data_IF_214032241081
#
_entry.id   IF_214032241081
#
_cell.length_a   1.000
_cell.length_b   1.000
_cell.length_c   1.000
_cell.angle_alpha   90.00
_cell.angle_beta   90.00
_cell.angle_gamma   90.00
#
_symmetry.space_group_name_H-M   'P 1'
#
loop_
_entity.id
_entity.type
_entity.pdbx_description
1 polymer ?
#
# COMPACT_ATOMS: atom_id res chain seq x y z
N UNK A 1 21.70 10.32 -10.17
CA UNK A 1 22.88 10.11 -8.87
C UNK A 1 22.03 9.78 -8.02
N UNK A 2 20.76 9.91 -7.35
CA UNK A 2 20.00 9.41 -6.66
C UNK A 2 19.34 7.92 -6.98
N UNK A 3 19.21 7.65 -8.20
CA UNK A 3 18.44 6.70 -8.87
C UNK A 3 19.12 5.58 -8.20
N UNK A 4 20.61 5.38 -7.92
CA UNK A 4 21.42 4.00 -7.81
C UNK A 4 21.47 3.63 -6.41
N UNK A 5 21.28 4.91 -5.72
CA UNK A 5 20.99 5.04 -3.99
C UNK A 5 20.07 4.48 -3.67
N UNK A 6 18.50 4.63 -4.75
CA UNK A 6 17.68 4.19 -4.01
C UNK A 6 17.28 2.64 -4.40
N UNK A 7 18.02 1.88 -5.73
CA UNK A 7 18.26 0.63 -5.97
C UNK A 7 19.02 -0.54 -5.20
N UNK A 8 19.93 0.41 -4.22
CA UNK A 8 20.82 0.05 -3.28
C UNK A 8 19.72 -0.04 -2.20
N UNK A 9 19.57 1.10 -1.29
CA UNK A 9 18.60 1.05 -0.81
C UNK A 9 17.62 -0.25 -0.08
N UNK A 10 16.61 -0.52 -1.43
CA UNK A 10 15.22 -1.54 -1.25
C UNK A 10 16.39 -2.69 -1.62
N UNK A 11 17.59 -3.05 -2.52
CA UNK A 11 18.28 -4.31 -2.64
C UNK A 11 19.21 -4.44 -1.37
N UNK A 12 19.42 -3.47 -0.73
CA UNK A 12 20.26 -3.85 0.82
C UNK A 12 19.51 -4.28 2.11
N UNK A 13 17.81 -3.92 2.02
CA UNK A 13 16.96 -4.48 3.09
C UNK A 13 17.39 -4.27 4.33
N UNK A 14 18.41 -2.82 4.58
CA UNK A 14 18.70 -2.32 5.85
C UNK A 14 17.86 -1.58 6.58
N UNK A 15 17.32 -2.24 8.00
CA UNK A 15 16.31 -1.48 8.70
C UNK A 15 17.05 -0.16 9.36
N UNK A 16 18.30 0.14 9.63
CA UNK A 16 18.93 0.88 10.53
C UNK A 16 18.93 2.04 9.00
N UNK A 17 19.66 1.47 7.66
CA UNK A 17 19.95 2.57 6.96
C UNK A 17 18.80 3.28 6.51
N UNK A 18 17.94 2.71 6.42
CA UNK A 18 16.44 3.20 6.03
C UNK A 18 16.08 4.11 7.08
N UNK A 19 16.25 3.60 8.44
CA UNK A 19 16.05 4.79 9.55
C UNK A 19 16.65 6.35 9.58
N UNK A 20 17.74 5.98 8.64
CA UNK A 20 18.94 6.99 8.85
C UNK A 20 18.16 7.96 7.94
N UNK A 21 17.90 7.06 6.38
CA UNK A 21 17.10 7.99 5.35
C UNK A 21 16.25 8.43 5.43
N UNK A 22 15.24 8.47 5.97
CA UNK A 22 13.96 8.46 6.33
C UNK A 22 14.03 9.28 7.36
N UNK A 23 14.99 9.73 8.15
CA UNK A 23 15.22 10.54 9.58
C UNK A 23 14.81 11.83 9.31
N UNK A 24 14.05 12.72 9.50
CA UNK A 24 13.70 13.72 9.29
C UNK A 24 14.24 15.27 9.22
N UNK A 25 15.40 15.28 9.31
CA UNK A 25 16.73 16.13 9.60
C UNK A 25 17.54 15.71 8.37
N UNK A 26 17.35 14.85 7.91
CA UNK A 26 17.95 14.49 5.50
C UNK A 26 16.97 15.25 4.99
N UNK A 27 17.95 16.14 4.20
CA UNK A 27 17.32 17.35 3.50
C UNK A 27 17.18 16.26 1.87
N UNK A 28 17.69 15.37 2.05
CA UNK A 28 17.44 14.40 1.10
C UNK A 28 16.36 13.51 1.18
N UNK A 29 15.56 13.69 2.09
CA UNK A 29 14.71 12.37 2.41
C UNK A 29 13.67 12.23 1.26
N UNK A 30 13.03 13.45 1.24
CA UNK A 30 11.95 13.33 -0.25
C UNK A 30 12.25 12.91 -1.46
N UNK A 31 13.21 13.95 -1.63
CA UNK A 31 14.33 12.91 -3.18
C UNK A 31 14.20 11.42 -3.03
N UNK A 32 14.96 11.11 -1.88
CA UNK A 32 14.99 9.54 -2.29
C UNK A 32 13.81 8.73 -2.31
N UNK A 33 13.43 9.21 -1.46
CA UNK A 33 11.47 8.33 -1.28
C UNK A 33 10.96 8.56 -3.01
N UNK A 34 11.15 9.52 -3.41
CA UNK A 34 10.55 9.78 -4.81
C UNK A 34 11.69 8.52 -5.84
N UNK A 35 12.63 9.03 -5.65
CA UNK A 35 13.68 7.88 -6.25
C UNK A 35 13.35 6.27 -5.84
N UNK A 36 13.14 6.38 -5.01
CA UNK A 36 12.52 4.58 -4.66
C UNK A 36 11.54 4.31 -5.14
N UNK A 37 10.20 5.43 -4.74
CA UNK A 37 8.99 4.90 -5.52
C UNK A 37 8.68 5.24 -6.85
N UNK A 38 9.37 5.60 -7.72
CA UNK A 38 9.58 6.23 -9.26
C UNK A 38 10.38 5.08 -10.05
N UNK A 39 11.47 4.28 -9.57
CA UNK A 39 12.71 3.99 -10.20
C UNK A 39 12.75 2.42 -9.45
N UNK A 40 13.03 2.82 -8.03
CA UNK A 40 13.83 1.11 -7.48
C UNK A 40 12.89 0.06 -7.31
N UNK A 41 11.16 0.78 -7.19
CA UNK A 41 10.03 -0.42 -6.72
C UNK A 41 9.55 -0.90 -7.98
N UNK A 42 9.68 -0.07 -9.11
CA UNK A 42 9.37 -0.24 -10.65
C UNK A 42 9.90 -1.43 -11.36
N UNK A 43 11.33 -1.59 -10.78
CA UNK A 43 12.42 -2.39 -11.31
C UNK A 43 12.94 -3.42 -10.32
N UNK A 44 12.31 -3.34 -9.22
CA UNK A 44 12.36 -4.87 -8.38
C UNK A 44 10.67 -5.68 -8.22
N UNK A 45 10.76 -6.86 -8.58
CA UNK A 45 9.50 -8.08 -8.47
C UNK A 45 9.69 -8.53 -7.21
N UNK A 46 10.92 -8.42 -5.97
CA UNK A 46 10.68 -9.20 -5.04
C UNK A 46 10.13 -8.44 -4.04
N UNK A 47 8.95 -9.90 -3.57
CA UNK A 47 7.91 -9.30 -2.42
C UNK A 47 9.12 -9.32 -1.43
N UNK A 48 10.46 -9.12 -1.04
CA UNK A 48 11.18 -9.39 0.18
C UNK A 48 11.70 -7.54 0.28
N UNK A 49 12.15 -7.41 -1.21
CA UNK A 49 12.45 -5.89 -0.99
C UNK A 49 10.81 -4.21 -0.75
N UNK A 50 9.36 -5.09 -1.39
CA UNK A 50 8.78 -4.51 -1.19
C UNK A 50 8.17 -4.43 0.22
N UNK A 51 8.23 -5.58 0.97
CA UNK A 51 7.98 -5.74 2.41
C UNK A 51 8.72 -4.73 3.37
N UNK A 52 10.50 -5.38 3.20
CA UNK A 52 10.76 -4.22 3.63
C UNK A 52 10.97 -2.96 3.65
N UNK A 53 10.67 -2.74 2.45
CA UNK A 53 10.37 -0.59 2.24
C UNK A 53 8.91 -0.39 2.91
N UNK A 54 8.20 -0.97 3.04
CA UNK A 54 7.01 -0.25 3.35
C UNK A 54 6.91 -0.87 5.67
N UNK A 55 7.59 -1.55 5.43
CA UNK A 55 7.99 -1.64 7.21
C UNK A 55 9.13 -0.49 7.55
N UNK A 56 9.58 -0.20 6.58
CA UNK A 56 10.65 1.10 6.94
C UNK A 56 9.92 2.74 6.87
N UNK A 57 8.51 2.74 6.22
CA UNK A 57 8.14 3.78 5.64
C UNK A 57 6.70 3.36 7.25
N UNK A 58 6.40 2.64 7.14
CA UNK A 58 5.97 2.28 8.56
C UNK A 58 6.47 2.71 9.81
N UNK A 59 7.69 2.68 9.63
CA UNK A 59 8.21 2.55 11.42
C UNK A 59 8.75 4.39 11.44
N UNK A 60 9.28 5.03 9.86
CA UNK A 60 9.27 6.04 10.21
C UNK A 60 8.10 7.43 10.15
N UNK A 61 6.76 6.75 10.41
CA UNK A 61 5.60 7.39 10.38
C UNK A 61 5.10 8.38 9.89
N UNK A 62 5.57 7.39 7.99
CA UNK A 62 5.16 8.25 6.85
C UNK A 62 3.61 7.81 6.05
N UNK A 63 2.46 8.23 6.16
CA UNK A 63 1.70 7.19 5.92
C UNK A 63 1.21 7.92 4.36
N UNK A 64 1.57 9.37 4.43
CA UNK A 64 0.88 9.84 3.13
C UNK A 64 1.86 8.96 1.95
N UNK A 65 2.98 9.06 2.18
CA UNK A 65 4.45 8.55 1.32
C UNK A 65 4.49 7.13 1.08
N UNK A 66 3.38 6.11 2.02
CA UNK A 66 3.12 4.59 2.15
C UNK A 66 2.34 4.30 1.07
N UNK A 67 1.38 5.68 1.09
CA UNK A 67 -0.13 5.47 0.34
C UNK A 67 0.64 5.47 -1.30
N UNK A 68 1.48 6.77 -1.91
CA UNK A 68 2.11 6.98 -2.86
C UNK A 68 2.65 5.46 -3.54
N UNK A 69 3.60 5.13 -2.49
CA UNK A 69 4.04 3.92 -2.65
C UNK A 69 3.21 2.32 -2.82
N UNK A 70 2.40 2.24 -1.94
CA UNK A 70 1.27 0.98 -2.15
C UNK A 70 0.46 1.35 -3.71
N UNK A 71 -0.15 2.28 -3.86
CA UNK A 71 -0.66 2.64 -4.95
C UNK A 71 0.01 2.57 -6.36
N UNK A 72 1.54 2.65 -6.19
CA UNK A 72 1.97 2.51 -8.12
C UNK A 72 2.55 0.43 -7.76
N UNK A 73 2.46 0.14 -6.52
CA UNK A 73 2.89 -1.44 -7.00
C UNK A 73 1.31 -1.56 -7.09
N UNK A 74 0.26 -1.69 -6.42
CA UNK A 74 -0.77 -2.20 -6.20
C UNK A 74 -1.76 -2.07 -7.44
N UNK A 75 -1.43 -0.77 -8.13
CA UNK A 75 -2.03 -0.37 -9.52
C UNK A 75 -1.42 -0.23 -10.45
N UNK A 76 0.18 0.17 -10.57
CA UNK A 76 0.57 -0.18 -11.67
C UNK A 76 1.12 -1.69 -11.95
N UNK A 77 1.84 -2.20 -10.81
CA UNK A 77 2.45 -3.44 -11.36
C UNK A 77 1.18 -4.75 -11.08
N UNK A 78 1.27 -5.28 -12.46
CA UNK A 78 0.05 -6.51 -12.35
C UNK A 78 0.69 -7.60 -11.27
N UNK A 79 2.20 -7.93 -11.20
CA UNK A 79 2.27 -8.92 -10.68
C UNK A 79 2.13 -8.93 -8.79
N UNK A 80 2.10 -7.44 -8.45
CA UNK A 80 1.35 -7.70 -7.06
C UNK A 80 -0.24 -7.00 -6.47
N UNK A 81 -0.96 -6.36 -7.95
CA UNK A 81 -2.02 -6.53 -8.01
C UNK A 81 -3.20 -7.31 -7.14
N UNK A 82 -2.83 -8.43 -7.68
CA UNK A 82 -3.69 -9.34 -6.63
C UNK A 82 -3.02 -9.78 -5.20
N UNK A 83 -2.19 -9.11 -4.86
CA UNK A 83 -1.73 -9.87 -3.59
C UNK A 83 -2.27 -8.82 -1.96
N UNK A 84 -2.97 -9.79 -1.69
CA UNK A 84 -4.48 -9.47 -0.39
C UNK A 84 -4.07 -8.56 0.56
N UNK A 85 -2.63 -8.58 1.47
CA UNK A 85 -2.13 -7.78 2.14
C UNK A 85 -1.52 -6.88 2.08
N UNK A 86 -1.37 -6.46 0.25
CA UNK A 86 -0.68 -4.96 -0.10
C UNK A 86 -1.91 -4.17 -0.43
N UNK A 87 -2.92 -5.13 -0.47
CA UNK A 87 -4.83 -4.33 -0.74
C UNK A 87 -5.01 -3.87 0.12
N UNK A 88 -4.83 -4.61 1.64
CA UNK A 88 -5.55 -4.29 2.91
C UNK A 88 -4.91 -3.43 3.22
N UNK A 89 -2.82 -3.22 3.38
CA UNK A 89 -2.31 -2.22 3.74
C UNK A 89 -2.62 -0.66 3.33
N UNK A 90 -2.66 -0.94 1.90
CA UNK A 90 -3.28 0.77 0.77
C UNK A 90 -4.74 1.38 1.88
N UNK A 91 -5.61 0.14 1.88
CA UNK A 91 -6.94 0.45 2.26
C UNK A 91 -6.63 0.77 4.03
N UNK A 92 -6.31 0.30 4.57
CA UNK A 92 -5.88 0.48 6.10
C UNK A 92 -4.98 1.93 6.36
N UNK A 93 -3.91 2.26 5.73
CA UNK A 93 -3.05 3.64 5.72
C UNK A 93 -4.07 4.55 5.29
N UNK A 94 -5.11 4.11 4.16
CA UNK A 94 -5.85 5.22 3.26
C UNK A 94 -7.00 5.64 4.82
N UNK A 95 -7.45 4.62 5.24
CA UNK A 95 -8.58 4.90 6.58
C UNK A 95 -7.75 5.83 7.73
N UNK A 96 -6.53 5.69 7.93
CA UNK A 96 -6.13 6.63 9.08
C UNK A 96 -5.25 7.87 8.19
N UNK A 97 -5.09 7.83 6.97
CA UNK A 97 -4.35 9.14 6.42
C UNK A 97 -4.75 10.26 6.07
N UNK A 98 -5.92 9.32 5.12
CA UNK A 98 -6.66 10.15 3.86
C UNK A 98 -7.32 9.26 3.82
N UNK A 99 -9.15 9.62 3.88
CA UNK A 99 -10.28 9.23 3.66
C UNK A 99 -10.81 8.81 2.87
N UNK A 100 -10.64 10.22 2.08
CA UNK A 100 -11.26 10.61 0.57
C UNK A 100 -11.09 9.47 -0.44
N UNK A 101 -9.96 8.70 -0.13
CA UNK A 101 -9.38 7.67 -1.52
C UNK A 101 -9.90 5.95 -0.97
N UNK A 102 -10.34 6.07 -0.03
CA UNK A 102 -11.41 5.01 0.66
C UNK A 102 -11.78 4.41 0.16
N UNK A 103 -13.16 4.84 -0.43
CA UNK A 103 -14.01 4.54 -1.22
C UNK A 103 -13.20 4.06 -2.58
N UNK A 104 -12.81 4.77 -3.46
CA UNK A 104 -12.14 3.95 -4.50
C UNK A 104 -11.06 2.91 -4.83
N UNK A 105 -10.57 2.53 -3.37
CA UNK A 105 -9.99 1.72 -3.49
C UNK A 105 -10.60 0.57 -3.07
N UNK A 106 -11.70 1.00 -2.54
CA UNK A 106 -12.71 -0.25 -2.04
C UNK A 106 -13.50 -0.86 -3.58
N UNK A 107 -13.57 0.34 -4.49
CA UNK A 107 -14.29 0.24 -5.96
C UNK A 107 -13.25 -0.70 -6.84
N UNK A 108 -11.79 -0.34 -6.78
CA UNK A 108 -11.16 -1.09 -8.11
C UNK A 108 -9.97 -1.66 -7.70
N UNK A 109 -9.99 -2.42 -5.64
CA UNK A 109 -9.31 -3.52 -5.53
C UNK A 109 -10.38 -4.17 -5.57
N UNK A 110 -10.19 -5.88 -5.56
CA UNK A 110 -11.17 -6.86 -5.47
C UNK A 110 -10.55 -8.44 -4.72
N UNK A 111 -9.03 -8.00 -3.93
CA UNK A 111 -8.49 -9.29 -3.28
C UNK A 111 -8.22 -9.31 -1.68
N UNK A 112 -8.41 -8.38 -1.20
CA UNK A 112 -8.60 -7.68 -0.06
C UNK A 112 -9.27 -8.03 1.04
N UNK A 113 -9.31 -8.29 2.34
CA UNK A 113 -10.24 -9.24 3.84
C UNK A 113 -11.58 -8.03 3.56
N UNK A 114 -12.27 -8.54 2.93
CA UNK A 114 -13.78 -7.45 2.74
C UNK A 114 -14.15 -7.29 4.08
N UNK A 115 -14.46 -8.50 5.46
CA UNK A 115 -14.64 -8.65 6.32
C UNK A 115 -13.76 -7.87 7.49
N UNK A 116 -12.79 -7.97 7.30
CA UNK A 116 -11.78 -6.89 8.39
C UNK A 116 -12.28 -5.90 8.25
N UNK A 117 -11.42 -5.32 7.18
CA UNK A 117 -11.57 -4.10 6.34
C UNK A 117 -12.77 -3.67 6.74
N UNK A 118 -14.03 -4.04 5.80
CA UNK A 118 -15.64 -3.39 6.68
C UNK A 118 -15.49 -3.07 7.96
N UNK A 119 -14.93 -3.83 8.49
CA UNK A 119 -15.24 -4.14 10.67
C UNK A 119 -14.52 -2.57 10.85
N UNK A 120 -13.14 -2.56 10.24
CA UNK A 120 -11.96 -1.84 10.76
C UNK A 120 -12.93 0.23 9.88
N UNK A 121 -13.44 0.14 8.69
CA UNK A 121 -14.45 1.01 8.17
C UNK A 121 -15.14 1.46 8.86
N UNK A 122 -16.22 0.81 9.78
CA UNK A 122 -17.37 1.00 10.98
C UNK A 122 -16.75 1.69 12.22
N UNK A 123 -15.60 1.13 12.42
CA UNK A 123 -15.11 1.41 13.89
C UNK A 123 -14.34 3.06 13.74
N UNK A 124 -13.84 3.02 12.41
CA UNK A 124 -13.42 4.54 11.98
C UNK A 124 -15.14 6.10 11.70
N UNK A 125 -15.83 4.96 11.69
CA UNK A 125 -17.42 6.17 11.32
C UNK A 125 -17.59 6.22 9.82
N UNK A 126 -16.31 5.19 9.01
CA UNK A 126 -16.57 5.23 7.36
C UNK A 126 -18.01 3.94 7.09
N UNK A 127 -19.00 4.38 7.75
CA UNK A 127 -20.07 3.48 7.10
C UNK A 127 -20.61 3.24 5.92
N UNK A 128 -20.38 4.31 4.95
CA UNK A 128 -20.46 3.92 3.55
C UNK A 128 -19.70 3.61 2.78
N UNK A 129 -18.16 3.46 3.10
CA UNK A 129 -17.04 2.78 2.56
C UNK A 129 -17.40 1.22 2.79
N UNK A 130 -17.91 0.86 4.42
CA UNK A 130 -18.31 -0.59 4.87
C UNK A 130 -19.53 -0.97 4.12
N UNK A 131 -20.40 -0.37 4.26
CA UNK A 131 -21.84 -0.87 2.82
C UNK A 131 -21.41 -1.77 1.55
N UNK A 132 -20.62 -0.54 1.37
CA UNK A 132 -20.05 -0.16 -0.20
C UNK A 132 -19.39 -2.01 -0.34
N UNK A 133 -18.12 -2.25 0.39
CA UNK A 133 -17.51 -3.42 0.80
C UNK A 133 -18.30 -4.54 0.94
N UNK A 134 -19.29 -4.65 1.94
CA UNK A 134 -20.57 -5.43 1.88
C UNK A 134 -21.16 -6.13 0.68
N UNK A 135 -21.26 -4.66 0.50
CA UNK A 135 -22.83 -5.03 -1.12
C UNK A 135 -21.54 -6.00 -2.55
N UNK A 136 -20.32 -5.37 -2.76
CA UNK A 136 -19.24 -5.73 -3.51
C UNK A 136 -18.91 -7.27 -2.89
N UNK A 137 -19.00 -7.33 -2.14
CA UNK A 137 -18.57 -9.13 -1.87
C UNK A 137 -19.57 -9.65 -1.93
N UNK A 138 -21.02 -9.40 -1.25
CA UNK A 138 -22.01 -10.24 -1.06
C UNK A 138 -22.28 -10.61 -3.15
N UNK A 139 -22.20 -9.86 -3.94
CA UNK A 139 -22.83 -9.83 -5.43
C UNK A 139 -21.58 -10.80 -5.40
N UNK A 140 -20.13 -10.81 -5.21
CA UNK A 140 -19.13 -11.62 -5.59
C UNK A 140 -19.43 -13.49 -5.05
N UNK A 141 -19.69 -13.38 -3.88
CA UNK A 141 -19.87 -14.92 -3.66
C UNK A 141 -21.43 -15.57 -4.38
N UNK A 142 -22.68 -14.64 -4.68
CA UNK A 142 -23.49 -14.76 -5.46
C UNK A 142 -23.19 -15.05 -6.73
N UNK A 143 -22.15 -14.81 -7.47
CA UNK A 143 -21.32 -15.00 -8.82
C UNK A 143 -20.98 -15.93 -8.83
N UNK A 144 -19.73 -16.29 -8.19
CA UNK A 144 -19.61 -17.63 -7.52
C UNK A 144 -20.15 -18.62 -7.73
N UNK A 145 -21.54 -18.89 -7.60
CA UNK A 145 -22.13 -19.78 -7.31
C UNK A 145 -23.11 -19.91 -8.32
N UNK A 146 -23.43 -19.27 -9.66
CA UNK A 146 -23.78 -19.34 -11.15
C UNK A 146 -22.76 -20.05 -11.89
N UNK A 147 -21.61 -20.11 -11.87
CA UNK A 147 -21.08 -21.04 -12.65
C UNK A 147 -21.07 -22.48 -12.34
N UNK A 148 -22.16 -23.58 -11.96
CA UNK A 148 -22.25 -24.39 -11.89
C UNK A 148 -23.15 -25.36 -12.62
#
# INVERSE_FOLDING_TARGET
>A
MFKNLARYLVKRRDFPLWAQVLAEDNQYRRQLIDQVVQTALSETQDPEDISTTVKAFMAADLPNELIELLEKIVLDNSAFAEHRNLQNLLILTAIKADRTRVMEYIQKLDNYDAPDIANIAISNELYEEAFAIFKKFDVNTAAINVVD
#
